data_IF_728507539243
#
_entry.id   IF_728507539243
#
_cell.length_a   1.000
_cell.length_b   1.000
_cell.length_c   1.000
_cell.angle_alpha   90.00
_cell.angle_beta   90.00
_cell.angle_gamma   90.00
#
_symmetry.space_group_name_H-M   'P 1'
#
loop_
_entity.id
_entity.type
_entity.pdbx_description
1 polymer ?
#
# COMPACT_ATOMS: atom_id res chain seq x y z
N UNK A 1 34.99 57.34 -38.18
CA UNK A 1 33.52 56.90 -37.99
C UNK A 1 33.08 55.67 -37.59
N UNK A 2 32.90 54.97 -36.32
CA UNK A 2 32.66 53.97 -35.73
C UNK A 2 31.41 53.00 -36.41
N UNK A 3 31.66 51.79 -36.76
CA UNK A 3 30.91 50.84 -36.91
C UNK A 3 31.53 49.77 -36.53
N UNK A 4 30.75 49.04 -35.68
CA UNK A 4 31.06 47.74 -35.33
C UNK A 4 30.35 47.36 -34.52
N UNK A 5 29.16 45.82 -34.56
CA UNK A 5 28.72 44.99 -33.55
C UNK A 5 27.91 45.15 -32.53
N UNK A 6 26.49 44.77 -33.43
CA UNK A 6 25.43 44.65 -32.46
C UNK A 6 25.69 43.14 -31.98
N UNK A 7 25.77 43.26 -30.56
CA UNK A 7 25.80 41.92 -29.69
C UNK A 7 24.00 42.10 -29.32
N UNK A 8 23.52 40.46 -30.25
CA UNK A 8 22.31 39.85 -29.59
C UNK A 8 22.63 39.05 -28.47
N UNK A 9 22.03 39.62 -27.28
CA UNK A 9 22.42 38.42 -26.04
C UNK A 9 21.11 37.85 -25.53
N UNK A 10 21.31 36.42 -26.58
CA UNK A 10 19.87 35.53 -26.15
C UNK A 10 19.86 34.96 -24.51
N UNK A 11 18.83 35.58 -24.33
CA UNK A 11 18.63 35.07 -23.03
C UNK A 11 18.29 33.24 -22.54
N UNK A 12 19.23 32.48 -22.23
CA UNK A 12 18.66 30.99 -21.59
C UNK A 12 17.48 31.27 -20.84
N UNK A 13 16.62 31.16 -20.94
CA UNK A 13 15.86 30.70 -19.99
C UNK A 13 15.22 29.25 -19.76
N UNK A 14 16.22 28.94 -18.22
CA UNK A 14 16.07 27.87 -17.80
C UNK A 14 15.18 27.33 -16.97
N UNK A 15 14.29 26.71 -17.72
CA UNK A 15 13.08 25.81 -17.21
C UNK A 15 13.32 25.01 -16.05
N UNK A 16 12.65 25.67 -14.97
CA UNK A 16 13.14 24.20 -13.84
C UNK A 16 11.93 23.77 -14.02
N UNK A 17 11.73 22.30 -14.58
CA UNK A 17 11.22 21.08 -14.44
C UNK A 17 11.11 20.88 -12.64
N UNK A 18 9.77 21.04 -12.04
CA UNK A 18 9.46 20.73 -10.65
C UNK A 18 9.01 19.30 -11.10
N UNK A 19 10.34 18.12 -10.44
CA UNK A 19 10.07 16.77 -10.46
C UNK A 19 9.29 16.46 -9.24
N UNK A 20 8.14 16.98 -9.07
CA UNK A 20 7.17 16.58 -7.82
C UNK A 20 7.63 14.96 -7.93
N UNK A 21 8.11 14.25 -7.24
CA UNK A 21 8.27 12.89 -7.18
C UNK A 21 7.15 12.20 -6.18
N UNK A 22 6.00 12.57 -6.57
CA UNK A 22 4.64 11.62 -5.93
C UNK A 22 4.66 10.18 -6.54
N UNK A 23 5.79 9.56 -6.69
CA UNK A 23 6.00 7.97 -6.74
C UNK A 23 5.52 7.56 -5.25
N UNK A 24 4.11 6.81 -5.03
CA UNK A 24 4.31 6.13 -3.50
C UNK A 24 5.47 4.70 -4.12
N UNK A 25 6.26 5.38 -4.12
CA UNK A 25 7.52 4.45 -3.99
C UNK A 25 7.70 3.64 -2.25
N UNK A 26 8.02 2.30 -1.85
CA UNK A 26 8.30 1.60 -1.19
C UNK A 26 9.27 2.26 0.29
N UNK A 27 9.82 3.35 -0.37
CA UNK A 27 11.19 4.09 0.23
C UNK A 27 10.56 4.97 1.46
N UNK A 28 9.14 4.94 1.39
CA UNK A 28 8.58 5.11 2.82
C UNK A 28 8.66 4.10 3.84
N UNK A 29 9.23 3.27 3.20
CA UNK A 29 8.95 2.01 4.27
C UNK A 29 7.51 1.70 4.75
N UNK A 30 6.38 2.46 4.70
CA UNK A 30 4.81 2.18 4.62
C UNK A 30 4.24 2.10 3.91
N UNK A 31 3.12 1.52 3.76
CA UNK A 31 1.80 1.68 3.26
C UNK A 31 1.36 3.38 3.87
N UNK A 32 0.46 3.89 3.02
CA UNK A 32 -0.21 5.18 2.96
C UNK A 32 -1.22 4.68 3.96
N UNK A 33 -1.40 5.96 4.85
CA UNK A 33 -2.49 5.70 5.22
C UNK A 33 -3.75 5.63 5.24
N UNK A 34 -4.92 4.62 5.65
CA UNK A 34 -5.89 5.07 5.35
C UNK A 34 -7.05 3.76 5.63
N UNK A 35 -8.18 3.50 5.53
CA UNK A 35 -8.84 2.20 5.50
C UNK A 35 -8.76 0.71 4.27
N UNK A 36 -8.76 -0.04 4.18
CA UNK A 36 -8.32 -0.97 3.44
C UNK A 36 -9.16 -2.43 3.26
N UNK A 37 -10.16 -2.37 2.37
CA UNK A 37 -11.37 -3.28 2.35
C UNK A 37 -10.49 -4.22 1.85
N UNK A 38 -10.07 -5.30 2.61
CA UNK A 38 -9.86 -6.50 2.38
C UNK A 38 -10.81 -7.89 0.87
N UNK A 39 -10.80 -8.74 0.23
CA UNK A 39 -11.80 -9.34 -0.35
C UNK A 39 -10.80 -10.76 -1.07
N UNK A 40 -11.85 -11.55 -1.06
CA UNK A 40 -11.19 -13.17 -1.94
C UNK A 40 -12.14 -13.51 -2.68
N UNK A 41 -11.61 -13.63 -4.08
CA UNK A 41 -12.25 -14.42 -5.10
C UNK A 41 -12.02 -16.18 -4.94
N UNK A 42 -13.57 -16.20 -4.39
CA UNK A 42 -13.81 -17.54 -4.37
C UNK A 42 -15.04 -17.81 -5.17
N UNK A 43 -14.92 -18.79 -6.12
CA UNK A 43 -16.04 -19.54 -6.52
C UNK A 43 -17.17 -18.66 -7.50
N UNK A 44 -16.35 -17.86 -7.99
CA UNK A 44 -16.97 -16.88 -9.02
C UNK A 44 -17.74 -15.29 -7.92
N UNK A 45 -17.18 -15.04 -6.77
CA UNK A 45 -17.63 -14.56 -5.99
C UNK A 45 -16.72 -13.25 -5.21
N UNK A 46 -16.48 -11.94 -5.17
CA UNK A 46 -15.63 -11.85 -4.03
C UNK A 46 -16.50 -11.50 -2.59
N UNK A 47 -15.75 -12.03 -1.66
CA UNK A 47 -16.06 -12.14 -0.36
C UNK A 47 -15.37 -11.17 0.47
N UNK A 48 -16.25 -9.89 1.39
CA UNK A 48 -16.22 -9.02 2.11
C UNK A 48 -14.99 -10.26 3.40
N UNK A 49 -14.12 -10.08 3.28
CA UNK A 49 -13.17 -10.08 4.90
C UNK A 49 -12.95 -9.03 5.64
N UNK A 50 -13.41 -8.07 5.92
CA UNK A 50 -13.48 -6.87 6.13
C UNK A 50 -12.20 -6.13 5.78
N UNK A 51 -12.44 -5.10 6.82
CA UNK A 51 -11.35 -3.86 7.10
C UNK A 51 -10.26 -3.90 7.84
N UNK A 52 -8.97 -3.22 7.18
CA UNK A 52 -7.15 -3.23 7.66
C UNK A 52 -7.71 -1.57 7.35
N UNK A 53 -7.50 -0.62 8.74
CA UNK A 53 -7.14 0.40 8.55
C UNK A 53 -5.59 0.65 9.27
N UNK A 54 -4.72 1.13 8.10
CA UNK A 54 -3.50 1.68 8.76
C UNK A 54 -3.05 3.06 8.95
N UNK A 55 -2.35 3.34 10.11
CA UNK A 55 -1.99 4.72 10.00
C UNK A 55 -0.52 4.59 10.68
N UNK A 56 0.41 5.66 9.94
CA UNK A 56 1.71 5.26 10.02
C UNK A 56 2.51 4.46 9.95
N UNK A 57 3.22 3.33 11.49
CA UNK A 57 3.48 1.91 11.44
C UNK A 57 2.50 0.64 12.56
N UNK A 58 1.23 1.81 12.48
CA UNK A 58 0.12 1.11 13.06
C UNK A 58 -0.97 0.53 12.03
N UNK A 59 -1.79 -1.25 12.28
CA UNK A 59 -2.76 -1.30 11.88
C UNK A 59 -3.68 -1.80 12.77
N UNK A 60 -4.54 -2.14 12.44
CA UNK A 60 -6.26 -2.28 12.94
C UNK A 60 -6.82 -3.03 12.14
N UNK A 61 -7.46 -4.36 12.79
CA UNK A 61 -7.99 -5.14 11.75
C UNK A 61 -7.56 -6.11 11.72
N UNK A 62 -8.20 -7.09 10.78
CA UNK A 62 -9.24 -7.03 9.51
C UNK A 62 -10.76 -6.95 10.90
N UNK A 63 -11.28 -6.31 10.75
CA UNK A 63 -12.54 -6.26 11.56
C UNK A 63 -14.30 -6.47 10.27
N UNK A 64 -14.47 -7.44 10.58
CA UNK A 64 -15.80 -8.01 9.54
C UNK A 64 -16.93 -6.92 10.11
N UNK A 65 -17.40 -7.11 11.48
CA UNK A 65 -18.23 -6.36 12.11
C UNK A 65 -17.73 -5.47 13.68
N UNK A 66 -18.33 -4.50 14.00
CA UNK A 66 -17.66 -3.66 15.27
C UNK A 66 -16.26 -2.89 14.90
N UNK A 67 -16.01 -2.54 15.68
CA UNK A 67 -14.62 -1.75 15.91
C UNK A 67 -13.29 -3.08 16.10
N UNK A 68 -12.28 -2.59 16.08
CA UNK A 68 -11.10 -3.31 16.46
C UNK A 68 -10.43 -2.52 17.55
N UNK A 69 -10.60 -2.77 18.79
CA UNK A 69 -10.02 -2.22 20.04
C UNK A 69 -8.28 -2.11 20.15
N UNK A 70 -7.54 -2.58 19.78
CA UNK A 70 -6.33 -2.69 20.11
C UNK A 70 -5.82 -2.62 18.44
N UNK A 71 -4.10 -1.46 18.55
CA UNK A 71 -3.47 -1.55 16.87
C UNK A 71 -2.17 -2.11 17.06
N UNK A 72 -1.68 -2.37 16.11
CA UNK A 72 -0.72 -3.49 16.49
C UNK A 72 0.46 -2.54 15.29
N UNK A 73 1.33 -2.97 15.51
CA UNK A 73 3.14 -2.32 14.86
C UNK A 73 2.88 -3.46 13.40
N UNK A 74 3.30 -2.93 12.41
CA UNK A 74 3.57 -3.49 11.42
C UNK A 74 4.76 -3.01 10.60
N UNK A 75 5.96 -3.69 9.94
CA UNK A 75 7.02 -2.98 9.17
C UNK A 75 6.72 -3.60 8.20
N UNK A 76 7.28 -2.38 6.71
CA UNK A 76 7.48 -2.94 5.44
C UNK A 76 9.13 -2.58 5.06
N UNK A 77 9.40 -3.83 3.98
CA UNK A 77 10.82 -3.34 3.66
C UNK A 77 10.80 -2.92 2.41
N UNK A 78 12.05 -2.78 1.77
CA UNK A 78 12.09 -1.81 0.30
C UNK A 78 11.75 -2.37 -0.86
N UNK A 79 11.18 -3.93 -0.37
CA UNK A 79 10.35 -4.37 -1.59
C UNK A 79 9.07 -4.36 -1.23
N UNK A 80 8.22 -4.08 -0.47
CA UNK A 80 7.29 -4.04 0.06
C UNK A 80 6.13 -4.83 0.63
N UNK A 81 7.07 -6.06 1.30
CA UNK A 81 7.39 -6.96 1.96
C UNK A 81 6.71 -6.77 2.90
N UNK A 82 5.07 -6.92 3.55
CA UNK A 82 5.28 -6.31 4.83
C UNK A 82 4.68 -7.81 5.79
N UNK A 83 5.30 -7.19 6.83
CA UNK A 83 5.43 -8.03 8.41
C UNK A 83 4.71 -7.30 9.47
N UNK A 84 3.63 -8.45 10.05
CA UNK A 84 2.59 -7.60 10.93
C UNK A 84 3.07 -8.31 12.34
N UNK A 85 3.37 -7.37 13.36
CA UNK A 85 4.06 -7.53 14.64
C UNK A 85 2.61 -7.90 15.22
N UNK A 86 1.58 -8.30 14.98
CA UNK A 86 0.53 -8.85 16.05
C UNK A 86 -0.49 -9.82 15.22
N UNK A 87 -1.08 -10.04 15.72
CA UNK A 87 -2.60 -10.70 15.28
C UNK A 87 -3.18 -10.23 13.96
N UNK A 88 -3.24 -10.97 12.69
CA UNK A 88 -4.05 -10.74 11.51
C UNK A 88 -5.25 -11.36 11.81
N UNK A 89 -6.68 -10.94 12.32
CA UNK A 89 -7.78 -11.46 12.41
C UNK A 89 -7.88 -12.01 11.48
N UNK A 90 -8.54 -13.60 11.88
CA UNK A 90 -9.17 -14.61 10.12
C UNK A 90 -7.82 -15.26 9.32
N UNK A 91 -6.88 -14.27 9.07
CA UNK A 91 -5.86 -14.65 8.32
C UNK A 91 -4.92 -15.94 9.13
N UNK A 92 -4.76 -15.18 11.02
CA UNK A 92 -3.84 -16.14 11.84
C UNK A 92 -4.25 -16.50 12.64
N UNK A 93 -6.09 -16.66 12.59
CA UNK A 93 -6.82 -17.32 13.37
C UNK A 93 -7.64 -19.14 12.96
N UNK A 94 -7.94 -20.10 13.61
CA UNK A 94 -7.87 -21.48 13.16
C UNK A 94 -7.42 -22.27 12.69
N UNK A 95 -5.78 -22.33 12.95
CA UNK A 95 -4.64 -22.68 12.37
C UNK A 95 -4.10 -22.12 11.42
N UNK A 96 -4.65 -21.25 10.32
CA UNK A 96 -4.03 -20.16 9.60
C UNK A 96 -3.02 -19.59 9.83
N UNK A 97 -2.12 -19.87 8.76
CA UNK A 97 -1.09 -18.66 9.22
C UNK A 97 -0.94 -18.17 7.47
N UNK A 98 0.27 -17.12 8.01
CA UNK A 98 0.44 -16.10 6.97
C UNK A 98 1.50 -16.48 6.05
N UNK A 99 1.50 -16.88 4.53
CA UNK A 99 2.56 -16.89 4.23
C UNK A 99 3.67 -15.79 3.41
N UNK A 100 2.31 -14.47 3.05
CA UNK A 100 3.06 -13.48 2.43
C UNK A 100 2.79 -12.30 1.92
N UNK A 101 2.79 -11.27 2.62
CA UNK A 101 1.87 -9.72 2.55
C UNK A 101 3.00 -9.05 2.02
N UNK A 102 2.24 -8.45 0.47
CA UNK A 102 3.04 -7.64 -0.48
C UNK A 102 2.58 -6.75 -0.88
N UNK A 103 2.73 -5.62 -0.68
CA UNK A 103 2.63 -4.08 -1.19
C UNK A 103 2.58 -3.89 -2.65
N UNK A 104 1.39 -3.12 -3.07
CA UNK A 104 1.45 -2.79 -4.69
C UNK A 104 1.00 -1.17 -4.48
N UNK A 105 2.24 -0.31 -4.73
CA UNK A 105 1.72 1.00 -4.73
C UNK A 105 2.59 1.73 -5.85
N UNK A 106 3.31 1.00 -6.67
CA UNK A 106 3.65 1.54 -8.09
C UNK A 106 2.99 1.22 -9.15
N UNK A 107 2.40 2.56 -10.02
CA UNK A 107 1.27 2.11 -10.89
C UNK A 107 -0.38 1.77 -10.48
N UNK A 108 -0.34 1.72 -9.37
CA UNK A 108 -1.42 1.33 -8.79
C UNK A 108 -2.27 2.43 -8.50
N UNK A 109 -3.39 2.57 -8.94
CA UNK A 109 -4.00 3.98 -7.92
C UNK A 109 -6.00 3.24 -8.12
N UNK A 110 -6.32 3.10 -6.65
CA UNK A 110 -5.82 3.18 -5.21
C UNK A 110 -4.70 2.17 -4.44
N UNK A 111 -3.52 2.60 -3.66
CA UNK A 111 -2.64 1.70 -3.26
C UNK A 111 -3.49 0.36 -2.64
N UNK A 112 -2.94 -1.05 -2.91
CA UNK A 112 -3.37 -2.11 -2.35
C UNK A 112 -2.30 -2.35 -1.59
N UNK A 113 -2.04 -4.00 -1.17
CA UNK A 113 -1.45 -5.13 -0.72
C UNK A 113 -1.75 -6.85 -0.63
N UNK A 114 -1.67 -7.45 -1.14
CA UNK A 114 -2.24 -8.65 -1.33
C UNK A 114 -1.56 -9.66 0.28
N UNK A 115 -2.59 -10.44 0.59
CA UNK A 115 -2.23 -11.48 1.73
C UNK A 115 -2.33 -12.53 1.25
N UNK A 116 -1.25 -13.34 1.09
CA UNK A 116 -1.28 -14.87 0.78
C UNK A 116 -1.48 -15.57 2.29
N UNK A 117 -2.71 -16.65 2.50
CA UNK A 117 -2.24 -17.20 3.63
C UNK A 117 -2.52 -18.91 3.31
N UNK A 118 -1.88 -19.07 4.55
CA UNK A 118 -1.64 -20.86 4.28
C UNK A 118 -2.66 -21.27 5.51
N UNK A 119 -3.63 -22.32 4.94
CA UNK A 119 -4.58 -23.19 5.50
C UNK A 119 -3.86 -24.40 6.41
N UNK A 120 -4.58 -24.67 7.44
CA UNK A 120 -4.15 -26.01 8.09
C UNK A 120 -4.28 -27.00 7.17
N UNK A 121 -5.22 -27.18 6.10
CA UNK A 121 -4.93 -28.25 5.27
C UNK A 121 -3.75 -28.33 4.28
N UNK A 122 -3.20 -27.40 3.98
CA UNK A 122 -2.23 -26.57 3.23
C UNK A 122 -2.30 -25.52 2.35
N UNK A 123 -3.67 -25.71 2.02
CA UNK A 123 -4.23 -24.67 0.77
C UNK A 123 -3.58 -23.30 0.58
N UNK A 124 -3.50 -22.44 -0.24
CA UNK A 124 -3.55 -21.16 -0.47
C UNK A 124 -4.58 -20.55 -0.69
N UNK A 125 -5.05 -19.39 -0.33
CA UNK A 125 -5.66 -18.59 -0.67
C UNK A 125 -5.18 -16.69 -0.60
N UNK A 126 -5.39 -16.09 -1.52
CA UNK A 126 -4.55 -14.89 -1.80
C UNK A 126 -6.46 -14.09 -1.95
N UNK A 127 -5.83 -12.91 -0.58
CA UNK A 127 -6.57 -11.57 -1.11
C UNK A 127 -6.02 -10.62 -0.78
N UNK A 128 -6.67 -9.53 -1.69
CA UNK A 128 -6.48 -8.08 -2.39
C UNK A 128 -7.31 -7.23 -1.11
N UNK A 129 -6.39 -6.23 -0.58
CA UNK A 129 -7.01 -5.43 0.37
C UNK A 129 -6.58 -3.94 -0.27
N UNK A 130 -7.69 -3.42 -0.46
CA UNK A 130 -7.59 -1.92 -1.35
C UNK A 130 -7.64 -0.83 -0.60
N UNK A 131 -6.93 0.22 -0.87
CA UNK A 131 -7.84 1.06 0.01
C UNK A 131 -8.98 2.06 -0.35
N UNK A 132 -9.95 2.22 0.64
CA UNK A 132 -11.40 2.85 0.06
C UNK A 132 -10.82 4.51 -0.21
N UNK A 133 -11.46 5.01 -1.30
CA UNK A 133 -11.03 6.48 -1.08
C UNK A 133 -11.66 6.83 0.05
N UNK A 134 -11.40 7.92 1.04
CA UNK A 134 -12.04 8.50 2.03
C UNK A 134 -12.95 9.46 1.69
N UNK A 135 -13.90 9.93 1.21
CA UNK A 135 -14.99 10.62 0.74
C UNK A 135 -15.28 11.85 1.99
#
# INVERSE_FOLDING_TARGET
MTSGILRIGTGILFLAAATGSARADFSDGKMPDGTYHCEVYLLGMFLNLGDITIKGNVYTGPVTFGTARQGYNYQMDANGVISWLGPLGGYTAGGNSLSMTQATLDGQSPPSFDIIMKQPDGAFTASTCTRGDNQ
#
